data_IF_750082353738
#
_entry.id   IF_750082353738
#
_cell.length_a   1.000
_cell.length_b   1.000
_cell.length_c   1.000
_cell.angle_alpha   90.00
_cell.angle_beta   90.00
_cell.angle_gamma   90.00
#
_symmetry.space_group_name_H-M   'P 1'
#
loop_
_entity.id
_entity.type
_entity.pdbx_description
1 polymer ?
#
# COMPACT_ATOMS: atom_id res chain seq x y z
N UNK A 1 24.39 15.66 1.34
CA UNK A 1 24.32 14.60 0.35
C UNK A 1 23.01 14.83 -0.66
N UNK A 2 23.48 15.60 -1.71
CA UNK A 2 22.41 16.01 -2.63
C UNK A 2 21.79 14.93 -3.35
N UNK A 3 20.88 14.22 -3.13
CA UNK A 3 19.86 13.05 -3.43
C UNK A 3 19.75 13.93 -5.46
N UNK A 4 20.43 13.44 -6.65
CA UNK A 4 20.03 13.57 -7.49
C UNK A 4 18.66 13.05 -7.72
N UNK A 5 17.79 13.70 -8.06
CA UNK A 5 16.69 13.59 -8.32
C UNK A 5 16.62 13.13 -10.17
N UNK A 6 16.87 11.83 -10.52
CA UNK A 6 16.89 11.46 -11.39
C UNK A 6 15.41 11.42 -11.99
N UNK A 7 14.56 12.21 -13.01
CA UNK A 7 13.23 11.97 -13.40
C UNK A 7 13.17 10.41 -13.79
N UNK A 8 12.11 9.97 -12.52
CA UNK A 8 11.88 8.22 -13.39
C UNK A 8 10.39 8.43 -14.00
N UNK A 9 10.78 7.17 -15.08
CA UNK A 9 9.67 7.41 -15.62
C UNK A 9 8.09 6.31 -14.65
N UNK A 10 6.98 6.63 -15.08
CA UNK A 10 5.99 5.48 -14.40
C UNK A 10 6.29 4.54 -14.12
N UNK A 11 6.83 3.78 -15.55
CA UNK A 11 7.24 2.66 -15.53
C UNK A 11 8.28 1.92 -14.34
N UNK A 12 9.24 2.96 -14.46
CA UNK A 12 10.45 2.63 -13.33
C UNK A 12 10.11 2.89 -11.76
N UNK A 13 8.75 3.77 -11.44
CA UNK A 13 8.65 3.98 -10.42
C UNK A 13 7.92 2.27 -9.72
N UNK A 14 6.88 1.81 -10.69
CA UNK A 14 6.25 0.84 -10.80
C UNK A 14 7.34 -0.80 -10.18
N UNK A 15 8.24 -0.37 -10.76
CA UNK A 15 9.78 -1.48 -10.59
C UNK A 15 10.06 -1.44 -8.92
N UNK A 16 9.93 -0.28 -8.58
CA UNK A 16 10.48 0.13 -6.85
C UNK A 16 10.18 -1.43 -5.96
N UNK A 17 11.31 -1.54 -5.39
CA UNK A 17 10.78 -3.08 -4.50
C UNK A 17 9.63 -2.97 -3.28
N UNK A 18 9.32 -1.66 -2.73
CA UNK A 18 8.49 -1.18 -1.77
C UNK A 18 7.13 -0.87 -2.94
N UNK A 19 6.61 -0.69 -3.98
CA UNK A 19 5.51 -0.43 -4.46
C UNK A 19 5.10 -2.22 -5.28
N UNK A 20 5.92 -2.61 -5.41
CA UNK A 20 6.36 -4.16 -5.58
C UNK A 20 5.77 -5.37 -4.41
N UNK A 21 6.32 -4.80 -3.17
CA UNK A 21 5.99 -5.11 -2.26
C UNK A 21 4.35 -5.19 -1.80
N UNK A 22 3.89 -3.62 -2.06
CA UNK A 22 2.52 -3.53 -1.44
C UNK A 22 1.80 -4.13 -2.40
N UNK A 23 1.64 -4.44 -3.85
CA UNK A 23 0.93 -5.21 -4.60
C UNK A 23 0.71 -6.33 -4.30
N UNK A 24 2.16 -6.95 -3.58
CA UNK A 24 2.07 -8.64 -3.30
C UNK A 24 1.23 -8.59 -1.78
N UNK A 25 1.26 -7.94 -1.23
CA UNK A 25 0.45 -7.75 0.03
C UNK A 25 -1.13 -7.63 -0.08
N UNK A 26 -1.41 -6.97 -1.56
CA UNK A 26 -2.48 -6.99 -1.63
C UNK A 26 -3.36 -8.21 -2.40
N UNK A 27 -2.58 -9.10 -2.72
CA UNK A 27 -2.86 -10.18 -3.63
C UNK A 27 -2.91 -10.86 -2.81
N UNK A 28 -1.95 -11.15 -1.22
CA UNK A 28 -1.69 -12.18 -0.58
C UNK A 28 -2.70 -12.12 0.20
N UNK A 29 -3.91 -11.10 0.61
CA UNK A 29 -5.11 -10.90 1.32
C UNK A 29 -6.15 -10.97 0.36
N UNK A 30 -6.34 -11.35 -0.96
CA UNK A 30 -7.27 -11.28 -1.52
C UNK A 30 -7.60 -13.16 -2.01
N UNK A 31 -8.14 -13.32 -0.63
CA UNK A 31 -8.75 -14.61 -0.81
C UNK A 31 -9.43 -15.16 -2.14
N UNK A 32 -10.48 -14.58 -2.40
CA UNK A 32 -11.14 -15.23 -3.66
C UNK A 32 -10.60 -15.02 -4.69
N UNK A 33 -9.06 -14.42 -4.96
CA UNK A 33 -8.72 -13.98 -6.18
C UNK A 33 -8.75 -13.13 -7.20
N UNK A 34 -9.45 -12.15 -6.71
CA UNK A 34 -10.34 -11.19 -7.38
C UNK A 34 -8.97 -10.33 -8.43
N UNK A 35 -7.83 -10.12 -7.73
CA UNK A 35 -6.96 -9.16 -8.20
C UNK A 35 -6.00 -10.13 -8.78
N UNK A 36 -5.94 -11.69 -9.46
CA UNK A 36 -4.97 -12.19 -9.95
C UNK A 36 -4.60 -11.86 -10.87
N UNK A 37 -5.30 -11.03 -12.31
CA UNK A 37 -4.87 -10.60 -13.31
C UNK A 37 -4.78 -9.35 -13.21
N UNK A 38 -4.83 -8.57 -12.66
CA UNK A 38 -4.86 -6.49 -12.47
C UNK A 38 -3.15 -6.64 -12.39
N UNK A 39 -3.18 -5.81 -13.03
CA UNK A 39 -1.57 -5.21 -13.44
C UNK A 39 -1.55 -4.06 -11.57
N UNK A 40 -0.10 -4.14 -11.46
CA UNK A 40 0.20 -3.41 -10.24
C UNK A 40 0.10 -2.07 -10.66
N UNK A 41 -0.20 -1.51 -11.09
CA UNK A 41 -0.50 0.10 -11.61
C UNK A 41 -1.78 -0.28 -11.56
N UNK A 42 -2.64 -0.74 -11.41
CA UNK A 42 -3.90 -0.90 -11.43
C UNK A 42 -4.59 -1.11 -9.80
N UNK A 43 -3.56 -2.01 -9.23
CA UNK A 43 -3.94 -1.92 -7.55
C UNK A 43 -3.43 -1.00 -6.46
N UNK A 44 -2.28 -0.15 -7.20
CA UNK A 44 -2.12 0.73 -6.63
C UNK A 44 -2.84 2.19 -6.85
N UNK A 45 -3.11 2.23 -7.61
CA UNK A 45 -4.14 3.60 -8.18
C UNK A 45 -5.21 4.01 -7.19
N UNK A 46 -5.45 3.21 -5.80
CA UNK A 46 -6.89 3.91 -5.20
C UNK A 46 -5.58 3.94 -3.84
N UNK A 47 -4.32 3.98 -3.68
CA UNK A 47 -3.37 4.66 -3.05
C UNK A 47 -3.38 6.30 -3.57
N UNK A 48 -3.18 6.66 -4.52
CA UNK A 48 -3.03 7.91 -4.71
C UNK A 48 -4.66 8.73 -5.17
N UNK A 49 -4.71 9.56 -4.12
CA UNK A 49 -6.00 10.17 -4.09
C UNK A 49 -5.89 12.10 -4.68
N UNK A 50 -6.53 12.43 -5.35
CA UNK A 50 -6.26 14.06 -4.97
C UNK A 50 -6.79 14.90 -4.11
N UNK A 51 -6.68 15.90 -3.82
CA UNK A 51 -6.88 16.71 -2.95
C UNK A 51 -8.12 17.16 -2.31
N UNK A 52 -9.17 16.81 -3.92
CA UNK A 52 -10.54 16.88 -3.80
C UNK A 52 -11.09 15.51 -3.21
N UNK A 53 -11.00 14.27 -3.39
CA UNK A 53 -11.16 12.91 -3.35
C UNK A 53 -10.75 13.00 -2.36
N UNK A 54 -9.82 13.49 -1.42
CA UNK A 54 -9.30 13.03 0.03
C UNK A 54 -10.48 13.79 0.93
N UNK A 55 -10.65 15.33 0.39
CA UNK A 55 -12.19 16.23 1.58
C UNK A 55 -13.24 14.90 1.45
N UNK A 56 -13.25 14.14 0.42
CA UNK A 56 -14.69 13.79 -0.05
C UNK A 56 -15.08 12.26 0.70
N UNK A 57 -13.63 11.73 1.21
CA UNK A 57 -13.56 10.60 2.53
C UNK A 57 -14.27 11.04 3.66
N UNK A 58 -15.33 10.49 3.69
CA UNK A 58 -15.79 10.35 5.20
C UNK A 58 -15.35 10.40 6.24
N UNK A 59 -14.98 11.08 7.49
CA UNK A 59 -14.59 10.62 8.97
C UNK A 59 -15.15 10.07 9.93
N UNK A 60 -16.69 10.51 9.36
CA UNK A 60 -17.97 10.07 10.66
C UNK A 60 -18.31 8.19 10.63
N UNK A 61 -17.88 7.87 11.66
CA UNK A 61 -17.91 6.37 11.58
C UNK A 61 -16.46 5.45 11.30
N UNK A 62 -17.00 4.09 11.98
CA UNK A 62 -16.13 3.04 11.50
C UNK A 62 -14.91 3.40 9.76
N UNK A 63 -14.02 3.31 9.85
CA UNK A 63 -12.83 2.84 8.83
C UNK A 63 -13.24 2.20 7.54
N UNK A 64 -13.39 2.73 6.30
CA UNK A 64 -14.36 1.27 5.59
C UNK A 64 -13.38 0.04 5.56
N UNK A 65 -14.12 -1.02 5.58
CA UNK A 65 -13.07 -2.27 5.52
C UNK A 65 -12.24 -2.25 4.51
N UNK A 66 -12.16 -1.77 3.39
CA UNK A 66 -11.15 -1.68 2.25
C UNK A 66 -10.00 -0.95 2.70
N UNK A 67 -10.39 0.44 2.96
CA UNK A 67 -9.54 1.57 3.89
C UNK A 67 -8.42 0.66 4.21
N UNK A 68 -9.37 0.19 5.65
CA UNK A 68 -8.24 -0.47 6.77
C UNK A 68 -7.38 -1.63 5.86
N UNK A 69 -7.25 -2.29 5.02
CA UNK A 69 -6.88 -3.04 4.13
C UNK A 69 -5.91 -2.54 3.34
N UNK A 70 -6.16 -1.69 2.60
CA UNK A 70 -5.11 -0.79 2.02
C UNK A 70 -3.93 -0.54 3.09
N UNK A 71 -4.02 0.45 4.57
CA UNK A 71 -3.62 0.63 5.58
C UNK A 71 -2.25 -0.62 5.50
N UNK A 72 -3.01 -1.52 5.82
CA UNK A 72 -2.11 -3.14 6.52
C UNK A 72 -1.40 -3.72 5.65
N UNK A 73 -1.74 -3.45 4.43
CA UNK A 73 -1.02 -4.12 3.09
C UNK A 73 0.21 -2.96 2.73
N UNK A 74 0.08 -1.76 2.84
CA UNK A 74 1.03 -0.59 3.17
C UNK A 74 2.11 -0.80 4.24
N UNK A 75 1.66 -0.61 6.15
CA UNK A 75 2.69 -1.56 6.52
C UNK A 75 3.32 -2.97 6.64
N UNK A 76 2.45 -3.71 6.28
CA UNK A 76 3.26 -5.02 5.47
C UNK A 76 3.85 -5.00 4.36
N UNK A 77 4.14 -3.96 3.65
CA UNK A 77 5.03 -3.86 2.51
C UNK A 77 5.98 -3.25 3.72
N UNK A 78 5.87 -2.52 4.27
CA UNK A 78 7.40 -2.18 5.16
C UNK A 78 7.96 -2.90 5.65
N UNK A 79 7.36 -3.94 6.62
CA UNK A 79 7.78 -4.72 7.38
C UNK A 79 8.56 -6.05 6.69
N UNK A 80 7.95 -6.27 5.30
CA UNK A 80 8.07 -7.14 4.14
C UNK A 80 9.90 -6.54 3.78
N UNK A 81 10.27 -5.23 3.76
CA UNK A 81 11.57 -4.41 3.45
C UNK A 81 12.38 -4.64 4.41
N UNK A 82 11.89 -4.25 5.45
CA UNK A 82 12.58 -4.73 7.03
C UNK A 82 13.16 -6.29 7.13
N UNK A 83 12.24 -6.79 7.06
CA UNK A 83 12.53 -8.89 6.73
C UNK A 83 13.58 -8.59 5.28
N UNK A 84 13.44 -8.43 4.32
CA UNK A 84 14.14 -8.51 3.24
C UNK A 84 16.20 -7.92 3.44
N UNK A 85 15.77 -6.64 3.89
CA UNK A 85 17.24 -6.26 4.08
C UNK A 85 18.04 -6.56 5.95
N UNK A 86 17.23 -7.21 6.80
CA UNK A 86 17.66 -7.38 8.01
C UNK A 86 17.54 -9.28 8.12
N UNK A 87 16.84 -9.79 7.80
CA UNK A 87 16.57 -11.21 7.86
C UNK A 87 15.53 -11.48 9.08
N UNK A 88 15.15 -10.00 10.12
CA UNK A 88 14.51 -10.42 11.01
C UNK A 88 13.03 -10.50 10.91
N UNK A 89 12.45 -11.27 11.18
CA UNK A 89 10.62 -11.54 11.30
C UNK A 89 10.24 -10.40 11.47
N UNK A 90 9.26 -9.45 11.02
CA UNK A 90 8.30 -8.47 11.67
C UNK A 90 6.66 -8.80 11.11
N UNK A 91 6.22 -8.41 12.18
CA UNK A 91 4.74 -8.32 12.11
C UNK A 91 3.78 -7.15 12.40
N UNK A 92 2.77 -6.94 11.75
CA UNK A 92 2.08 -5.84 11.31
C UNK A 92 0.83 -6.14 12.35
N UNK A 93 0.53 -5.30 13.58
CA UNK A 93 -0.88 -5.11 13.80
C UNK A 93 -1.58 -3.61 13.12
N UNK A 94 -2.98 -3.29 13.39
CA UNK A 94 -3.37 -2.35 13.19
C UNK A 94 -4.57 -2.16 13.79
N UNK A 95 -4.30 -1.14 14.90
CA UNK A 95 -5.67 -0.96 15.79
C UNK A 95 -6.30 0.69 15.40
N UNK A 96 -7.54 0.81 14.70
CA UNK A 96 -8.23 1.46 14.43
C UNK A 96 -9.27 2.14 15.31
N UNK A 97 -9.41 3.28 15.92
CA UNK A 97 -10.74 3.65 16.70
C UNK A 97 -11.85 3.89 15.79
N UNK A 98 -13.02 4.19 15.90
CA UNK A 98 -14.45 4.45 15.67
C UNK A 98 -13.89 5.86 15.19
N UNK A 99 -13.34 6.66 15.55
CA UNK A 99 -12.94 8.11 14.98
C UNK A 99 -11.38 7.81 13.78
N UNK A 100 -11.15 6.98 13.30
CA UNK A 100 -10.00 6.59 12.46
C UNK A 100 -8.88 6.61 13.24
#
# INVERSE_FOLDING_TARGET
>A
MTTNTEIQTPADLLNSPFLKAIAQQIRANDAYGTYRNWSDELLLKPFVVSKAQKREISVDGDVDPITKGRILAFYRAIAHQIEAETGALSQVVIDLSHEG
#
